data_IF_309129210147
#
_entry.id   IF_309129210147
#
_cell.length_a   1.000
_cell.length_b   1.000
_cell.length_c   1.000
_cell.angle_alpha   90.00
_cell.angle_beta   90.00
_cell.angle_gamma   90.00
#
_symmetry.space_group_name_H-M   'P 1'
#
loop_
_entity.id
_entity.type
_entity.pdbx_description
1 polymer ?
#
# COMPACT_ATOMS: atom_id res chain seq x y z
N UNK A 1 -5.68 -16.91 -1.85
CA UNK A 1 -5.20 -15.74 -1.14
C UNK A 1 -3.71 -15.16 -2.36
N UNK A 2 -3.52 -14.06 -2.55
CA UNK A 2 -2.36 -13.76 -3.08
C UNK A 2 -1.19 -14.46 -2.84
N UNK A 3 -0.71 -14.80 -3.72
CA UNK A 3 1.00 -15.29 -4.11
C UNK A 3 2.01 -14.28 -3.27
N UNK A 4 2.30 -14.41 -1.75
CA UNK A 4 3.74 -13.79 -1.60
C UNK A 4 3.55 -12.57 -0.57
N UNK A 5 1.56 -12.81 -0.84
CA UNK A 5 1.64 -11.41 0.14
C UNK A 5 1.28 -11.35 1.58
N UNK A 6 2.69 -10.86 2.63
CA UNK A 6 2.12 -11.27 4.21
C UNK A 6 1.90 -10.21 4.84
N UNK A 7 1.49 -10.79 5.80
CA UNK A 7 0.59 -9.77 6.75
C UNK A 7 1.15 -9.65 8.11
N UNK A 8 2.00 -8.70 8.67
CA UNK A 8 3.11 -8.96 9.53
C UNK A 8 2.60 -7.93 10.92
N UNK A 9 2.16 -8.66 11.53
CA UNK A 9 1.71 -7.71 13.16
C UNK A 9 2.82 -6.77 13.63
N UNK A 10 2.15 -5.54 13.81
CA UNK A 10 2.71 -4.48 14.47
C UNK A 10 2.74 -4.22 15.89
N UNK A 11 3.60 -4.75 16.31
CA UNK A 11 2.99 -4.75 18.26
C UNK A 11 3.51 -3.51 18.49
N UNK A 12 2.49 -3.01 19.24
CA UNK A 12 2.77 -1.46 20.00
C UNK A 12 3.19 -2.09 21.18
N UNK A 13 4.18 -1.42 22.18
CA UNK A 13 4.25 -1.42 23.18
C UNK A 13 4.09 -0.04 24.16
N UNK A 14 2.69 -0.22 24.82
CA UNK A 14 2.34 0.82 25.05
C UNK A 14 2.83 1.04 26.48
N UNK A 15 2.90 2.26 27.10
CA UNK A 15 3.23 2.79 28.67
C UNK A 15 2.31 3.93 29.06
N UNK A 16 3.04 4.45 30.25
CA UNK A 16 2.07 6.20 30.38
C UNK A 16 2.63 7.10 29.30
N UNK A 17 3.85 7.27 28.33
CA UNK A 17 4.05 7.99 28.05
C UNK A 17 3.43 7.89 26.67
N UNK A 18 2.78 6.67 25.92
CA UNK A 18 2.26 6.15 24.64
C UNK A 18 2.81 5.21 24.03
N UNK A 19 3.27 4.87 23.20
CA UNK A 19 3.71 3.30 22.91
C UNK A 19 5.16 3.89 21.14
N UNK A 20 5.70 2.37 21.53
CA UNK A 20 6.82 2.55 21.13
C UNK A 20 5.86 0.71 19.53
N UNK A 21 6.75 1.43 18.74
CA UNK A 21 6.17 -0.01 17.35
C UNK A 21 7.74 -0.34 16.66
N UNK A 22 7.94 -1.34 16.45
CA UNK A 22 8.90 -1.96 14.87
C UNK A 22 8.34 -1.71 14.17
N UNK A 23 8.30 -1.03 13.32
CA UNK A 23 7.88 -1.07 11.42
C UNK A 23 8.29 -1.82 10.99
N UNK A 24 10.01 -2.44 10.56
CA UNK A 24 10.47 -2.57 10.21
C UNK A 24 11.49 -3.68 10.69
N UNK A 25 11.50 -4.95 10.25
CA UNK A 25 12.65 -6.21 10.02
C UNK A 25 13.23 -6.64 9.89
N UNK A 26 14.75 -6.20 8.89
CA UNK A 26 15.12 -6.96 7.47
C UNK A 26 15.07 -8.73 7.61
N UNK A 27 15.38 -9.30 8.62
CA UNK A 27 15.52 -10.76 9.34
C UNK A 27 13.69 -11.20 8.75
N UNK A 28 12.83 -10.51 8.71
CA UNK A 28 11.38 -10.88 8.43
C UNK A 28 10.94 -10.70 7.38
N UNK A 29 11.43 -10.48 6.56
CA UNK A 29 11.33 -10.05 5.29
C UNK A 29 11.81 -10.68 4.12
N UNK A 30 10.77 -10.91 3.19
CA UNK A 30 11.60 -11.97 1.71
C UNK A 30 12.72 -11.52 0.97
N UNK A 31 12.72 -9.77 1.27
CA UNK A 31 13.75 -9.08 0.12
C UNK A 31 14.16 -8.00 1.10
N UNK A 32 15.57 -7.49 0.99
CA UNK A 32 16.22 -6.61 1.57
C UNK A 32 15.20 -4.97 0.79
N UNK A 33 15.03 -4.01 2.10
CA UNK A 33 14.68 -3.33 1.78
C UNK A 33 15.54 -1.96 1.41
N UNK A 34 15.37 -1.27 0.51
CA UNK A 34 16.70 -0.06 0.46
C UNK A 34 15.77 1.65 0.20
N UNK A 35 14.96 1.64 0.17
CA UNK A 35 14.18 3.13 0.57
C UNK A 35 13.04 2.87 0.97
N UNK A 36 12.31 3.91 2.09
CA UNK A 36 11.12 4.46 3.06
C UNK A 36 10.81 5.58 2.48
N UNK A 37 9.23 5.52 2.37
CA UNK A 37 8.44 6.70 1.75
C UNK A 37 8.07 6.90 2.92
N UNK A 38 7.13 8.56 3.07
CA UNK A 38 6.51 8.57 3.92
C UNK A 38 5.05 9.77 2.96
N UNK A 39 4.08 9.08 3.03
CA UNK A 39 2.80 10.24 2.35
C UNK A 39 2.19 10.61 3.45
N UNK A 40 1.73 11.99 3.60
CA UNK A 40 0.27 12.18 3.96
C UNK A 40 -1.19 12.35 3.60
N UNK A 41 -2.02 11.47 3.16
CA UNK A 41 -3.11 11.32 2.63
C UNK A 41 -4.24 12.63 3.34
N UNK A 42 -5.43 12.95 2.54
CA UNK A 42 -6.30 13.36 3.36
C UNK A 42 -7.35 12.47 2.64
N UNK A 43 -7.99 12.21 3.77
CA UNK A 43 -10.01 11.51 3.33
C UNK A 43 -10.02 11.51 2.51
N UNK A 44 -10.19 10.17 1.73
CA UNK A 44 -11.00 10.16 0.33
C UNK A 44 -9.96 10.28 -0.96
N UNK A 45 -8.99 10.37 -0.37
CA UNK A 45 -7.58 10.03 -1.29
C UNK A 45 -7.25 8.85 -1.95
N UNK A 46 -7.09 8.19 -3.00
CA UNK A 46 -6.49 7.19 -3.81
C UNK A 46 -5.65 6.99 -4.09
N UNK A 47 -4.41 6.03 -3.97
CA UNK A 47 -3.18 6.36 -4.73
C UNK A 47 -3.32 4.40 -4.77
N UNK A 48 -2.91 4.57 -6.58
CA UNK A 48 -3.09 3.42 -6.85
C UNK A 48 -4.19 3.23 -8.53
N UNK A 49 -4.10 2.12 -8.72
CA UNK A 49 -3.51 0.74 -8.14
C UNK A 49 -2.06 0.83 -8.97
N UNK A 50 -0.89 0.38 -8.75
CA UNK A 50 0.66 0.79 -9.05
C UNK A 50 0.98 -0.52 -9.22
N UNK A 51 1.37 -1.20 -9.87
CA UNK A 51 2.60 -2.04 -9.99
C UNK A 51 4.15 -2.09 -10.77
N UNK A 52 5.20 -3.18 -10.37
CA UNK A 52 6.08 -2.92 -10.95
C UNK A 52 6.85 -4.11 -11.75
N UNK A 53 7.58 -3.80 -12.89
CA UNK A 53 8.09 -5.39 -13.89
C UNK A 53 9.35 -5.85 -13.54
N UNK A 54 10.50 -4.76 -13.11
CA UNK A 54 11.70 -5.27 -12.72
C UNK A 54 12.00 -5.45 -11.16
N UNK A 55 10.81 -6.37 -10.29
CA UNK A 55 11.30 -6.28 -9.16
C UNK A 55 11.75 -6.04 -7.80
N UNK A 56 10.79 -4.65 -8.05
CA UNK A 56 10.66 -4.06 -6.61
C UNK A 56 9.46 -4.40 -5.93
N UNK A 57 9.26 -4.64 -5.02
CA UNK A 57 8.26 -5.14 -3.88
C UNK A 57 7.61 -4.45 -2.57
N UNK A 58 6.89 -3.97 -1.84
CA UNK A 58 6.29 -3.11 -1.67
C UNK A 58 6.40 -3.75 -0.09
N UNK A 59 6.57 -2.64 1.13
CA UNK A 59 5.72 -3.23 2.44
C UNK A 59 5.20 -1.82 2.73
N UNK A 60 4.30 -1.72 3.40
CA UNK A 60 3.04 -0.90 3.28
C UNK A 60 2.69 -0.56 4.88
N UNK A 61 2.78 0.31 5.82
CA UNK A 61 2.09 0.28 7.07
C UNK A 61 1.43 1.91 7.03
N UNK A 62 0.27 1.70 7.46
CA UNK A 62 -0.38 2.96 8.17
C UNK A 62 -0.26 3.56 9.49
N UNK A 63 0.84 4.35 9.74
CA UNK A 63 1.36 5.18 10.56
C UNK A 63 0.40 5.64 11.67
N UNK A 64 -0.51 6.54 11.19
CA UNK A 64 -1.95 7.26 11.73
C UNK A 64 -2.75 7.51 10.91
N UNK A 65 -4.36 7.43 11.57
CA UNK A 65 -5.67 6.93 10.83
C UNK A 65 -5.33 5.77 10.15
N UNK A 66 -6.20 5.16 9.06
CA UNK A 66 -7.00 4.22 8.75
C UNK A 66 -7.01 4.16 7.32
N UNK A 67 -6.11 3.20 6.47
CA UNK A 67 -5.69 2.84 4.87
C UNK A 67 -6.65 1.73 4.86
N UNK A 68 -7.83 1.94 3.43
CA UNK A 68 -8.12 0.52 3.01
C UNK A 68 -6.79 -0.04 1.81
N UNK A 69 -6.12 -0.71 2.25
CA UNK A 69 -5.48 -1.11 1.12
C UNK A 69 -6.20 -2.35 0.23
N UNK A 70 -5.89 -2.09 -1.02
CA UNK A 70 -6.86 -2.91 -2.48
C UNK A 70 -5.24 -3.48 -2.97
N UNK A 71 -5.29 -4.54 -3.28
CA UNK A 71 -4.02 -5.69 -3.86
C UNK A 71 -5.25 -6.69 -5.32
N UNK A 72 -4.15 -6.62 -6.15
CA UNK A 72 -5.18 -7.44 -7.01
C UNK A 72 -3.60 -7.91 -7.72
N UNK A 73 -4.02 -9.73 -8.17
CA UNK A 73 -3.12 -10.37 -8.65
C UNK A 73 -3.45 -10.05 -10.33
N UNK A 74 -2.57 -9.37 -11.00
CA UNK A 74 -3.07 -9.48 -12.25
C UNK A 74 -3.41 -10.44 -13.31
N UNK A 75 -2.72 -11.70 -13.13
CA UNK A 75 -2.42 -12.92 -13.45
C UNK A 75 -4.04 -13.63 -13.21
N UNK A 76 -4.54 -14.14 -12.19
CA UNK A 76 -5.51 -14.46 -11.39
C UNK A 76 -6.81 -13.62 -11.92
N UNK A 77 -6.76 -12.64 -11.45
CA UNK A 77 -8.21 -11.61 -11.25
C UNK A 77 -8.12 -11.41 -10.11
N UNK A 78 -7.57 -12.44 -9.04
CA UNK A 78 -8.05 -12.48 -7.52
C UNK A 78 -7.62 -11.20 -6.83
N UNK A 79 -8.67 -10.31 -6.00
CA UNK A 79 -8.56 -9.62 -5.32
C UNK A 79 -8.32 -9.65 -3.33
N UNK A 80 -7.62 -8.51 -2.73
CA UNK A 80 -7.13 -8.56 -1.67
C UNK A 80 -7.60 -7.39 -1.08
N UNK A 81 -8.53 -7.36 0.32
CA UNK A 81 -8.78 -6.23 0.96
C UNK A 81 -8.61 -6.31 2.24
N UNK A 82 -7.57 -5.08 2.67
CA UNK A 82 -7.44 -4.89 4.06
C UNK A 82 -7.70 -3.56 4.49
N UNK A 83 -8.15 -3.15 5.66
CA UNK A 83 -8.27 -2.00 6.23
C UNK A 83 -7.37 -1.95 7.94
N UNK A 84 -5.66 -0.98 7.52
CA UNK A 84 -4.74 -1.07 8.24
C UNK A 84 -4.67 0.20 8.95
N UNK A 85 -4.46 0.54 9.97
CA UNK A 85 -3.46 1.55 10.71
C UNK A 85 -4.36 1.69 12.46
N UNK A 86 -4.81 2.53 13.07
CA UNK A 86 -4.68 2.86 14.44
C UNK A 86 -5.85 1.35 15.07
N UNK A 87 -6.66 0.73 14.12
CA UNK A 87 -7.24 -0.42 14.88
C UNK A 87 -7.34 -1.87 14.58
N UNK A 88 -6.20 -1.53 13.08
CA UNK A 88 -5.67 -2.89 12.69
C UNK A 88 -4.05 -2.72 12.38
N UNK A 89 -3.00 -3.05 13.58
CA UNK A 89 -1.70 -2.19 13.06
C UNK A 89 -1.10 -3.44 13.01
N UNK A 90 -0.88 -3.37 11.55
CA UNK A 90 0.07 -4.79 10.74
C UNK A 90 0.32 -3.81 9.51
N UNK A 91 1.51 -4.37 9.20
CA UNK A 91 2.30 -4.25 7.67
C UNK A 91 1.87 -5.47 6.56
N UNK A 92 1.59 -4.81 5.28
CA UNK A 92 1.87 -5.37 4.27
C UNK A 92 2.66 -5.76 3.38
N UNK A 93 3.35 -6.83 3.53
CA UNK A 93 4.58 -6.85 2.02
C UNK A 93 3.83 -7.64 1.03
N UNK A 94 4.09 -6.75 0.10
CA UNK A 94 3.51 -6.98 -1.50
C UNK A 94 4.06 -6.99 -2.73
N UNK A 95 4.33 -8.12 -2.67
CA UNK A 95 5.10 -8.43 -4.61
C UNK A 95 4.45 -7.62 -5.24
N UNK A 96 5.16 -6.36 -5.96
CA UNK A 96 5.18 -5.55 -6.88
C UNK A 96 4.65 -5.85 -7.92
N UNK A 97 4.72 -7.16 -8.76
CA UNK A 97 4.24 -7.56 -10.16
C UNK A 97 2.62 -7.68 -9.39
N UNK A 98 2.23 -7.55 -8.47
CA UNK A 98 0.71 -7.49 -7.93
C UNK A 98 0.32 -5.95 -8.10
N UNK A 99 -1.08 -5.34 -8.53
CA UNK A 99 -1.03 -4.75 -8.40
C UNK A 99 -2.07 -3.96 -7.65
N UNK A 100 -1.35 -2.87 -6.61
CA UNK A 100 -1.60 -2.16 -5.17
C UNK A 100 -1.75 -1.07 -5.31
N UNK A 101 -2.21 -0.71 -4.04
CA UNK A 101 -2.67 0.66 -3.75
C UNK A 101 -3.94 0.84 -2.22
N UNK A 102 -4.21 1.91 -1.47
CA UNK A 102 -4.61 2.32 -0.37
C UNK A 102 -5.84 3.68 -1.09
N UNK A 103 -6.77 3.36 -0.03
CA UNK A 103 -7.52 4.62 0.08
C UNK A 103 -7.56 4.90 1.32
N UNK A 104 -7.56 6.16 1.79
CA UNK A 104 -7.61 6.64 2.75
C UNK A 104 -8.92 7.47 3.38
N UNK A 105 -9.22 6.20 4.40
CA UNK A 105 -10.27 6.03 5.20
C UNK A 105 -10.67 7.40 6.23
N UNK A 106 -9.51 8.02 6.73
CA UNK A 106 -9.41 9.05 7.53
C UNK A 106 -8.33 9.82 6.82
N UNK A 107 -8.20 11.17 7.70
CA UNK A 107 -6.55 12.12 7.42
C UNK A 107 -5.54 10.70 7.96
N UNK A 108 -4.47 10.36 7.20
CA UNK A 108 -3.14 9.26 7.37
C UNK A 108 -1.88 10.03 6.98
N UNK A 109 -1.30 9.51 7.60
CA UNK A 109 0.39 9.09 7.21
C UNK A 109 0.82 7.55 6.99
N UNK A 110 1.27 7.42 5.85
CA UNK A 110 1.74 6.15 5.23
C UNK A 110 2.67 6.12 4.84
N UNK A 111 3.71 4.59 5.32
CA UNK A 111 4.96 4.70 5.26
C UNK A 111 5.11 3.19 4.09
N UNK A 112 5.85 3.71 3.06
CA UNK A 112 6.07 2.34 2.82
C UNK A 112 7.93 1.98 2.14
N UNK A 113 8.28 0.66 2.27
CA UNK A 113 9.64 0.73 2.13
C UNK A 113 9.70 -0.37 1.00
N UNK A 114 10.39 -0.08 0.42
CA UNK A 114 10.91 -0.55 -1.29
C UNK A 114 12.07 -1.21 -1.91
N UNK A 115 12.29 -2.29 -2.04
CA UNK A 115 12.73 -3.10 -2.56
C UNK A 115 14.37 -2.77 -3.52
N UNK A 116 13.75 -1.55 -3.94
CA UNK A 116 14.27 -0.98 -5.09
C UNK A 116 14.35 0.51 -4.95
N UNK A 117 15.49 1.37 -5.61
CA UNK A 117 15.60 3.04 -5.13
C UNK A 117 14.77 3.20 -6.50
N UNK A 118 13.85 3.78 -5.90
CA UNK A 118 13.10 5.10 -7.23
C UNK A 118 14.08 6.09 -8.15
N UNK A 119 13.90 5.67 -9.63
CA UNK A 119 14.82 6.77 -10.52
C UNK A 119 13.72 7.17 -11.31
N UNK A 120 13.47 8.38 -11.46
CA UNK A 120 13.11 9.62 -12.28
C UNK A 120 13.10 9.27 -13.90
N UNK A 121 14.06 8.86 -13.85
CA UNK A 121 14.76 9.26 -15.46
C UNK A 121 14.43 7.31 -15.55
N UNK A 122 13.95 6.70 -15.23
CA UNK A 122 13.36 5.12 -15.70
C UNK A 122 12.62 4.36 -14.55
N UNK A 123 11.68 5.05 -14.13
CA UNK A 123 10.46 4.22 -13.18
C UNK A 123 9.87 3.42 -13.73
N UNK A 124 9.89 2.48 -13.08
CA UNK A 124 9.41 0.63 -12.98
C UNK A 124 7.90 1.00 -12.28
N UNK A 125 7.34 1.47 -12.69
CA UNK A 125 6.18 2.10 -12.49
C UNK A 125 4.91 2.38 -13.36
N UNK A 126 3.37 1.20 -13.36
CA UNK A 126 2.72 1.36 -13.97
C UNK A 126 1.42 1.12 -13.42
N UNK A 127 0.13 1.58 -14.06
CA UNK A 127 -0.74 1.87 -13.43
C UNK A 127 -2.14 0.71 -13.96
N UNK A 128 -2.97 0.30 -12.67
CA UNK A 128 -4.23 -0.25 -13.53
C UNK A 128 -5.08 0.71 -13.06
N UNK A 129 -6.24 1.21 -13.54
CA UNK A 129 -7.50 1.83 -12.57
C UNK A 129 -7.70 2.01 -11.62
N UNK A 130 -8.21 2.77 -10.76
CA UNK A 130 -8.81 2.39 -9.47
C UNK A 130 -10.41 1.68 -9.47
N UNK A 131 -10.82 2.16 -11.00
CA UNK A 131 -12.08 1.65 -10.77
C UNK A 131 -12.43 0.84 -12.10
N UNK A 132 -11.32 -0.01 -11.84
CA UNK A 132 -11.78 -1.50 -12.67
C UNK A 132 -12.15 -1.71 -11.96
N UNK A 133 -12.90 -2.85 -13.04
CA UNK A 133 -14.35 -3.89 -12.86
C UNK A 133 -13.95 -4.59 -11.68
N UNK A 134 -12.76 -5.06 -11.45
CA UNK A 134 -12.18 -6.04 -10.49
C UNK A 134 -12.02 -5.71 -9.22
N UNK A 135 -11.87 -4.48 -9.42
CA UNK A 135 -11.22 -3.75 -7.41
C UNK A 135 -12.67 -2.86 -7.21
N UNK A 136 -13.09 -2.17 -8.11
CA UNK A 136 -13.90 -0.62 -7.79
C UNK A 136 -15.05 -0.82 -6.77
N UNK A 137 -15.30 -2.16 -6.36
CA UNK A 137 -16.53 -2.10 -4.99
C UNK A 137 -15.66 -2.42 -4.02
N UNK A 138 -14.44 -2.74 -4.05
CA UNK A 138 -13.51 -2.67 -2.60
C UNK A 138 -13.46 -1.21 -2.36
N UNK A 139 -13.79 -0.21 -2.81
CA UNK A 139 -13.39 1.04 -2.82
C UNK A 139 -14.63 1.62 -1.85
N UNK A 140 -14.28 2.23 -0.25
CA UNK A 140 -15.49 2.88 0.19
C UNK A 140 -16.20 3.73 -0.77
N UNK A 141 -15.33 5.10 -1.56
CA UNK A 141 -15.67 6.26 -2.02
C UNK A 141 -16.18 5.99 -3.70
N UNK A 142 -16.60 6.44 -4.62
CA UNK A 142 -16.34 6.20 -5.76
C UNK A 142 -16.22 7.70 -6.47
N UNK A 143 -15.93 8.76 -5.76
CA UNK A 143 -15.36 10.29 -5.99
C UNK A 143 -14.13 10.42 -5.44
N UNK A 144 -13.16 9.88 -5.90
CA UNK A 144 -11.82 9.40 -4.82
C UNK A 144 -11.24 10.99 -5.66
N UNK A 145 -10.28 11.32 -4.77
CA UNK A 145 -9.41 12.34 -4.99
C UNK A 145 -7.93 12.00 -5.83
N UNK A 146 -7.55 11.92 -6.57
CA UNK A 146 -6.28 11.67 -7.63
C UNK A 146 -5.51 12.28 -8.13
N UNK A 147 -3.75 11.48 -8.39
CA UNK A 147 -3.14 12.44 -8.33
C UNK A 147 -3.87 12.79 -10.58
N UNK A 148 -2.54 13.10 -11.04
CA UNK A 148 -3.22 13.44 -12.23
C UNK A 148 -2.61 11.99 -13.32
N UNK A 149 -1.91 11.25 -12.55
CA UNK A 149 -1.38 9.89 -13.45
C UNK A 149 -2.28 9.25 -12.96
N UNK A 150 -2.94 9.28 -11.76
CA UNK A 150 -3.71 8.22 -11.43
C UNK A 150 -5.33 8.26 -12.09
N UNK A 151 -5.35 9.53 -12.08
CA UNK A 151 -6.85 10.38 -13.22
C UNK A 151 -6.76 9.96 -14.29
N UNK A 152 -5.76 10.09 -15.42
CA UNK A 152 -5.72 9.76 -16.83
C UNK A 152 -5.80 8.32 -17.12
N UNK A 153 -5.35 7.02 -15.17
CA UNK A 153 -5.50 5.86 -15.55
C UNK A 153 -6.90 5.42 -15.64
N UNK A 154 -7.67 6.21 -15.14
CA UNK A 154 -8.99 6.23 -14.84
C UNK A 154 -10.11 6.18 -16.15
N UNK A 155 -9.35 7.48 -16.71
CA UNK A 155 -10.38 8.11 -18.28
C UNK A 155 -10.79 6.87 -18.98
#
# INVERSE_FOLDING_TARGET
>A
MIEGLLRIPLRRLEDERGWFVELRRESRLPRQTVQTNLSFSRKGVIRGLHYHLRGQDDLFACLHGTARVVVLDRASGEAFTEDIGDENPIALYIPGHHAHGFEALTDLLFCYHVTEEFDAGDPDEHGIPWNDPRVRSLWSTQTPILSARDTVAAS
#
